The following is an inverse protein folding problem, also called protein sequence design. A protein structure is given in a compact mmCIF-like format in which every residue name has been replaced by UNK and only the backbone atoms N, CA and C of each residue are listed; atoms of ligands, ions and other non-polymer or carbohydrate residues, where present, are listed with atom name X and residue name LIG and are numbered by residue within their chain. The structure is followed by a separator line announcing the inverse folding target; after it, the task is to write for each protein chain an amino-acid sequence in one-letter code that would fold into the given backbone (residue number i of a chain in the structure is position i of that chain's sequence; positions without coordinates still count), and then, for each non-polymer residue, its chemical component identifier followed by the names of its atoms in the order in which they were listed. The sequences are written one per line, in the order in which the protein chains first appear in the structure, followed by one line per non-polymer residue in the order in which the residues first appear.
data_IF_996279600075
#
_entry.id   IF_996279600075
#
_cell.length_a   1.000
_cell.length_b   1.000
_cell.length_c   1.000
_cell.angle_alpha   90.00
_cell.angle_beta   90.00
_cell.angle_gamma   90.00
#
_symmetry.space_group_name_H-M   'P 1'
#
loop_
_entity.id
_entity.type
_entity.pdbx_description
1 polymer ?
#
# COMPACT_ATOMS: atom_id res chain seq x y z
N UNK A 1 -10.92 -6.51 5.80
CA UNK A 1 -9.99 -5.85 6.52
C UNK A 1 -10.28 -6.29 7.81
N UNK A 2 -9.08 -7.11 8.24
CA UNK A 2 -8.70 -8.00 9.42
C UNK A 2 -8.37 -7.14 10.67
N UNK A 3 -8.70 -6.86 11.67
CA UNK A 3 -8.16 -6.18 13.10
C UNK A 3 -8.93 -6.49 14.12
N UNK A 4 -8.01 -6.27 15.30
CA UNK A 4 -9.08 -6.22 16.25
C UNK A 4 -9.83 -5.97 16.73
N UNK A 5 -10.28 -4.66 15.97
CA UNK A 5 -11.06 -3.56 16.64
C UNK A 5 -11.76 -3.01 15.41
N UNK A 6 -12.88 -2.90 15.55
CA UNK A 6 -12.86 -1.89 14.18
C UNK A 6 -12.45 -0.24 14.02
N UNK A 7 -12.18 -0.39 12.52
CA UNK A 7 -11.20 1.20 12.44
C UNK A 7 -12.22 2.23 12.00
N UNK A 8 -13.40 1.82 12.22
CA UNK A 8 -14.48 2.85 12.08
C UNK A 8 -14.68 3.56 10.68
N UNK A 9 -13.68 2.20 9.45
CA UNK A 9 -14.00 3.02 7.92
C UNK A 9 -14.94 3.35 7.12
N UNK A 10 -14.99 4.32 6.55
CA UNK A 10 -16.35 4.56 5.52
C UNK A 10 -15.42 5.10 4.42
N UNK A 11 -17.00 4.55 3.45
CA UNK A 11 -16.46 5.24 1.86
C UNK A 11 -16.18 6.71 2.29
N UNK A 12 -15.26 6.94 0.80
CA UNK A 12 -14.44 8.40 1.55
C UNK A 12 -14.14 8.97 0.08
N UNK A 13 -14.53 9.93 -0.69
CA UNK A 13 -13.81 10.58 -1.72
C UNK A 13 -12.83 11.45 -1.45
N UNK A 14 -11.81 11.61 -1.78
CA UNK A 14 -10.81 12.64 -2.11
C UNK A 14 -10.89 13.12 -3.51
N UNK A 15 -11.40 14.87 -3.73
CA UNK A 15 -11.27 15.45 -4.65
C UNK A 15 -10.04 15.78 -5.19
N UNK A 16 -9.56 15.84 -6.38
CA UNK A 16 -8.90 16.57 -7.36
C UNK A 16 -8.00 17.66 -6.48
N UNK A 17 -6.12 17.77 -6.46
CA UNK A 17 -5.96 19.09 -6.05
C UNK A 17 -6.21 19.33 -4.34
N UNK A 18 -6.57 18.27 -4.22
CA UNK A 18 -6.79 18.02 -2.75
C UNK A 18 -4.96 18.08 -1.84
N UNK A 19 -4.97 18.97 -1.00
CA UNK A 19 -3.64 19.29 -0.20
C UNK A 19 -3.67 18.17 0.76
N UNK A 20 -3.18 17.58 0.93
CA UNK A 20 -3.00 16.78 2.40
C UNK A 20 -1.92 17.13 3.48
N UNK A 21 -2.05 17.23 4.69
CA UNK A 21 -1.13 17.78 5.69
C UNK A 21 -0.38 15.89 6.23
N UNK A 22 0.87 16.13 5.75
CA UNK A 22 1.67 15.23 6.35
C UNK A 22 1.85 14.72 7.69
N UNK A 23 1.63 13.75 8.55
CA UNK A 23 2.01 13.65 9.84
C UNK A 23 3.54 14.27 9.66
N UNK A 24 4.24 14.00 9.01
CA UNK A 24 5.64 14.41 8.68
C UNK A 24 6.01 16.38 8.71
N UNK A 25 4.52 16.68 8.66
CA UNK A 25 4.33 18.49 9.05
C UNK A 25 5.00 19.02 7.85
N UNK A 26 4.96 18.73 6.74
CA UNK A 26 4.54 19.17 5.32
C UNK A 26 3.20 18.99 4.50
N UNK A 27 3.28 19.35 3.22
CA UNK A 27 2.18 18.91 2.48
C UNK A 27 2.39 18.76 1.27
N UNK A 28 1.48 18.08 0.56
CA UNK A 28 1.42 16.98 -0.60
C UNK A 28 0.25 17.13 -1.23
N UNK A 29 -0.22 16.75 -2.56
CA UNK A 29 -0.92 17.51 -3.24
C UNK A 29 -1.64 15.94 -4.37
N UNK A 30 -2.65 16.08 -4.08
CA UNK A 30 -3.31 14.72 -4.59
C UNK A 30 -3.32 15.41 -6.46
N UNK A 31 -2.88 14.80 -7.31
CA UNK A 31 -3.34 15.65 -8.93
C UNK A 31 -4.61 14.67 -9.09
N UNK A 32 -5.27 13.40 -8.59
CA UNK A 32 -6.18 12.89 -9.42
C UNK A 32 -7.19 12.45 -8.07
N UNK A 33 -8.53 12.45 -7.98
CA UNK A 33 -9.47 12.19 -7.21
C UNK A 33 -9.40 11.01 -7.28
N UNK A 34 -10.20 10.47 -5.87
CA UNK A 34 -9.82 8.47 -5.99
C UNK A 34 -10.92 8.74 -4.65
N UNK A 35 -11.49 7.19 -4.09
CA UNK A 35 -12.41 6.83 -3.93
C UNK A 35 -12.07 5.72 -2.95
N UNK A 36 -12.65 4.98 -1.58
CA UNK A 36 -12.41 3.83 -1.18
C UNK A 36 -12.47 3.91 0.35
N UNK A 37 -12.42 2.99 1.19
CA UNK A 37 -12.79 2.60 2.45
C UNK A 37 -11.40 3.80 3.78
N UNK A 38 -11.97 4.88 4.38
CA UNK A 38 -10.82 5.70 4.98
C UNK A 38 -11.22 6.31 6.10
N UNK A 39 -10.59 6.55 6.69
CA UNK A 39 -11.11 7.60 7.93
C UNK A 39 -10.30 8.79 8.46
N UNK A 40 -11.15 9.88 8.39
CA UNK A 40 -10.27 11.14 9.45
C UNK A 40 -10.07 10.76 10.75
N UNK A 41 -8.90 10.74 10.62
CA UNK A 41 -7.85 10.97 12.07
C UNK A 41 -6.93 12.11 11.96
N UNK A 42 -7.17 13.19 11.79
CA UNK A 42 -6.15 14.26 11.61
C UNK A 42 -6.53 15.18 10.44
N UNK A 43 -6.42 14.20 9.38
CA UNK A 43 -6.45 14.06 7.83
C UNK A 43 -7.03 12.54 7.25
N UNK A 44 -7.25 12.57 6.50
CA UNK A 44 -8.07 11.64 5.70
C UNK A 44 -7.12 10.39 5.36
N UNK A 45 -7.35 9.09 5.93
CA UNK A 45 -6.54 8.06 5.64
C UNK A 45 -7.36 7.29 4.72
N UNK A 46 -6.98 6.66 3.84
CA UNK A 46 -7.09 5.22 2.98
C UNK A 46 -6.79 4.24 2.96
N UNK A 47 -7.28 3.02 3.43
CA UNK A 47 -6.74 1.37 3.57
C UNK A 47 -6.68 0.82 2.26
N UNK A 48 -8.19 0.72 1.17
CA UNK A 48 -8.21 0.31 -0.32
C UNK A 48 -8.80 1.69 -0.91
N UNK A 49 -8.82 1.51 -2.62
CA UNK A 49 -9.37 2.51 -3.04
C UNK A 49 -9.06 2.35 -4.49
N UNK A 50 -9.54 3.08 -5.31
CA UNK A 50 -9.50 3.12 -6.86
C UNK A 50 -9.38 4.76 -7.24
N UNK A 51 -8.71 5.36 -8.12
CA UNK A 51 -8.36 6.82 -8.50
C UNK A 51 -9.62 6.69 -9.64
N UNK A 52 -9.51 7.58 -10.44
CA UNK A 52 -9.94 8.23 -12.01
C UNK A 52 -9.43 7.02 -12.93
N UNK A 53 -8.40 6.71 -12.95
CA UNK A 53 -8.01 6.38 -13.92
C UNK A 53 -7.59 4.65 -13.73
N UNK A 54 -8.59 4.21 -12.53
CA UNK A 54 -8.57 2.84 -12.85
C UNK A 54 -7.43 2.09 -12.37
N UNK A 55 -6.71 3.00 -11.43
CA UNK A 55 -5.46 2.42 -10.71
C UNK A 55 -6.01 1.82 -9.39
N UNK A 56 -5.94 1.10 -8.96
CA UNK A 56 -6.76 0.32 -7.30
C UNK A 56 -5.62 -0.04 -6.80
N UNK A 57 -6.33 0.32 -5.59
CA UNK A 57 -4.67 -0.37 -4.48
C UNK A 57 -5.07 -0.73 -2.93
N UNK A 58 -4.52 -1.17 -2.05
CA UNK A 58 -5.31 -1.31 -0.70
C UNK A 58 -3.60 -1.55 0.16
N UNK A 59 -3.66 -1.64 0.97
CA UNK A 59 -2.99 -1.42 2.20
C UNK A 59 -3.14 -2.45 3.45
N UNK A 60 -1.93 -3.66 3.63
CA UNK A 60 -2.42 -5.05 4.29
C UNK A 60 -1.13 -4.83 5.37
N UNK A 61 -1.03 -5.11 6.68
CA UNK A 61 -0.62 -5.65 8.07
C UNK A 61 1.00 -6.65 7.07
N UNK A 62 2.05 -5.87 7.33
CA UNK A 62 3.25 -6.61 6.78
C UNK A 62 4.42 -6.21 8.10
N UNK A 63 4.85 -7.34 9.02
CA UNK A 63 5.26 -7.26 10.06
C UNK A 63 7.06 -7.25 10.21
N UNK A 64 7.79 -7.46 8.91
CA UNK A 64 8.58 -7.26 8.30
C UNK A 64 9.14 -5.71 7.44
N UNK A 65 8.27 -5.08 7.65
CA UNK A 65 8.25 -3.68 7.35
C UNK A 65 9.70 -2.89 8.23
N UNK A 66 10.43 -2.53 6.95
CA UNK A 66 11.65 -1.68 7.72
C UNK A 66 11.34 -0.17 7.38
N UNK A 67 11.16 1.02 7.66
CA UNK A 67 10.90 2.33 7.46
C UNK A 67 12.15 3.17 7.56
N UNK A 68 12.65 4.33 6.49
CA UNK A 68 13.74 5.18 7.12
C UNK A 68 13.08 6.28 8.44
N UNK A 69 13.57 6.83 9.26
CA UNK A 69 13.92 7.36 10.71
C UNK A 69 13.86 8.84 9.68
N UNK A 70 13.13 10.05 10.65
CA UNK A 70 12.82 11.17 10.49
C UNK A 70 14.11 12.06 10.33
N UNK A 71 15.60 11.61 10.56
CA UNK A 71 16.52 12.12 10.39
C UNK A 71 16.92 11.28 8.53
N UNK A 72 16.14 10.76 8.09
CA UNK A 72 16.93 10.21 6.79
C UNK A 72 16.18 11.17 5.43
N UNK A 73 15.10 12.08 5.59
CA UNK A 73 14.39 12.68 5.08
C UNK A 73 15.41 13.20 3.89
N UNK A 74 15.33 13.17 2.57
CA UNK A 74 15.90 13.46 1.78
C UNK A 74 15.52 14.93 1.06
N UNK A 75 16.07 16.04 0.44
CA UNK A 75 16.22 16.97 0.35
C UNK A 75 15.27 16.89 -1.00
N UNK A 76 14.11 16.83 -1.31
CA UNK A 76 13.74 16.31 -3.33
C UNK A 76 13.14 15.00 -3.17
N UNK A 77 13.00 14.27 -2.22
CA UNK A 77 12.04 13.22 -1.91
C UNK A 77 10.64 13.45 -1.92
N UNK A 78 9.71 12.70 -2.12
CA UNK A 78 8.37 12.23 -1.52
C UNK A 78 8.39 11.36 -0.24
N UNK A 79 8.46 12.25 0.79
CA UNK A 79 8.52 12.24 2.37
C UNK A 79 6.95 11.51 2.89
N UNK A 80 6.73 10.79 2.76
CA UNK A 80 5.49 10.25 3.47
C UNK A 80 5.85 8.49 4.59
N UNK A 81 4.63 9.08 5.29
CA UNK A 81 4.33 8.21 6.38
C UNK A 81 3.50 7.01 5.79
N UNK A 82 4.33 5.17 6.61
CA UNK A 82 3.66 4.33 5.53
C UNK A 82 2.10 4.13 5.74
N UNK A 83 1.47 4.89 6.36
CA UNK A 83 -0.21 4.92 6.32
C UNK A 83 -0.85 6.08 5.27
N UNK A 84 0.38 6.74 4.95
CA UNK A 84 0.06 8.00 3.45
C UNK A 84 0.70 7.35 2.04
N UNK A 85 1.32 6.20 2.36
CA UNK A 85 1.89 5.84 1.11
C UNK A 85 0.35 5.48 -0.24
N UNK A 86 -0.53 5.12 0.20
CA UNK A 86 -2.27 4.47 -0.61
C UNK A 86 -2.56 5.47 -1.47
N UNK A 87 -2.85 6.96 0.00
CA UNK A 87 -3.11 7.90 -0.97
C UNK A 87 -2.73 8.77 -1.61
N UNK A 88 -1.66 8.75 -1.68
CA UNK A 88 -0.30 9.24 -2.78
C UNK A 88 0.00 8.70 -4.18
N UNK A 89 -0.11 6.79 -3.85
CA UNK A 89 -0.01 6.48 -5.39
C UNK A 89 -1.33 6.70 -5.66
N UNK A 90 -2.38 6.89 -5.17
CA UNK A 90 -4.30 6.90 -5.59
C UNK A 90 -4.45 8.05 -6.40
N UNK A 91 -3.97 9.12 -5.67
CA UNK A 91 -3.47 10.55 -6.05
C UNK A 91 -2.34 10.90 -7.35
N UNK A 92 -1.22 10.28 -7.13
CA UNK A 92 -0.75 10.98 -8.17
C UNK A 92 0.20 9.38 -9.46
N UNK A 93 -0.39 8.70 -9.66
CA UNK A 93 0.32 7.62 -10.43
C UNK A 93 -1.31 7.24 -11.36
N UNK A 94 -1.24 7.76 -12.52
CA UNK A 94 -2.79 6.38 -13.46
C UNK A 94 -2.83 5.41 -13.70
N UNK A 95 -1.49 4.51 -13.52
CA UNK A 95 -1.06 3.17 -14.02
C UNK A 95 0.31 2.44 -13.04
N UNK A 96 0.57 1.47 -13.09
CA UNK A 96 1.75 0.74 -12.92
C UNK A 96 3.16 1.53 -12.99
N UNK A 97 3.05 1.86 -14.73
CA UNK A 97 4.18 2.81 -15.40
C UNK A 97 4.22 3.81 -14.69
N UNK A 98 3.34 4.73 -14.36
CA UNK A 98 3.62 6.26 -13.63
C UNK A 98 4.04 5.35 -12.57
N UNK A 99 3.71 4.56 -11.39
CA UNK A 99 4.23 4.21 -10.09
C UNK A 99 5.68 3.96 -10.17
N UNK A 100 6.35 3.21 -11.17
CA UNK A 100 7.59 2.77 -11.33
C UNK A 100 7.96 4.23 -11.65
N UNK A 101 8.02 5.34 -12.69
CA UNK A 101 8.69 5.84 -12.63
C UNK A 101 9.21 7.15 -11.67
N UNK A 102 7.96 7.21 -10.70
CA UNK A 102 7.94 7.36 -9.26
C UNK A 102 8.56 6.94 -8.13
N UNK A 103 8.63 6.04 -8.37
CA UNK A 103 9.37 5.24 -7.35
C UNK A 103 10.87 5.78 -6.13
N UNK A 104 11.36 5.89 -7.03
CA UNK A 104 13.08 6.49 -6.90
C UNK A 104 12.81 7.91 -6.56
N UNK A 105 11.76 8.22 -5.89
CA UNK A 105 11.39 10.01 -5.28
C UNK A 105 10.93 9.60 -3.99
N UNK A 106 9.92 8.19 -4.07
CA UNK A 106 9.23 7.60 -2.46
C UNK A 106 10.39 7.43 -1.75
N UNK A 107 9.84 7.85 -0.15
CA UNK A 107 11.19 7.81 0.68
C UNK A 107 9.63 7.82 1.87
N UNK A 108 9.47 6.43 2.84
CA UNK A 108 8.75 6.10 3.52
C UNK A 108 9.46 6.33 4.94
N UNK A 109 9.18 6.86 5.49
CA UNK A 109 9.49 7.12 7.56
C UNK A 109 8.51 6.80 8.57
N UNK A 110 8.94 5.90 8.92
CA UNK A 110 8.32 5.64 10.03
C UNK A 110 8.04 6.65 11.60
N UNK A 111 6.47 6.97 11.12
CA UNK A 111 6.21 7.70 11.91
C UNK A 111 4.62 7.06 12.64
N UNK A 112 4.38 6.85 13.63
CA UNK A 112 3.37 7.05 14.60
C UNK A 112 2.27 7.43 13.80
N UNK A 113 0.75 6.83 13.84
CA UNK A 113 -0.14 7.08 13.43
C UNK A 113 -0.89 7.47 14.51
N UNK A 114 -1.85 8.53 14.41
CA UNK A 114 -2.61 9.08 15.48
C UNK A 114 -3.69 7.80 16.46
N UNK A 115 -3.90 7.02 15.17
CA UNK A 115 -4.93 5.97 15.76
C UNK A 115 -4.35 4.64 16.99
N UNK A 116 -3.79 4.22 15.97
CA UNK A 116 -3.03 3.47 16.91
C UNK A 116 -1.57 3.78 17.72
N UNK A 117 -0.98 4.80 17.31
CA UNK A 117 0.25 5.35 17.94
C UNK A 117 1.52 4.60 18.23
N UNK A 118 1.56 3.54 17.01
CA UNK A 118 2.70 3.11 16.37
C UNK A 118 2.82 3.45 15.02
N UNK A 119 3.71 2.67 14.60
CA UNK A 119 4.25 2.88 13.23
C UNK A 119 3.92 1.85 12.09
N UNK A 120 2.72 1.97 11.69
CA UNK A 120 1.78 0.68 11.33
C UNK A 120 2.79 -0.20 10.45
N UNK A 121 2.67 -1.09 10.09
CA UNK A 121 3.53 -2.11 9.63
C UNK A 121 2.73 -2.35 8.35
N UNK A 122 2.88 -2.01 6.87
CA UNK A 122 2.67 -1.81 6.02
C UNK A 122 3.10 -2.31 4.43
N UNK A 123 2.34 -3.15 3.94
CA UNK A 123 2.65 -3.25 2.46
C UNK A 123 1.06 -3.16 1.73
N UNK A 124 1.99 -2.78 0.50
CA UNK A 124 1.00 -2.82 -1.15
C UNK A 124 0.22 -3.65 -1.79
N UNK A 125 -0.63 -4.17 -1.97
CA UNK A 125 -1.09 -4.81 -3.76
C UNK A 125 -1.54 -3.25 -4.73
N UNK A 126 -1.12 -3.51 -5.61
CA UNK A 126 -1.74 -2.28 -6.83
C UNK A 126 -1.69 -2.98 -7.83
N UNK A 127 -3.18 -2.77 -8.42
CA UNK A 127 -3.56 -3.12 -9.69
C UNK A 127 -4.16 -1.84 -11.16
N UNK A 128 -3.77 -2.58 -11.72
CA UNK A 128 -4.28 -0.86 -13.11
C UNK A 128 -5.41 -2.04 -13.83
N UNK A 129 -5.94 -1.18 -14.68
CA UNK A 129 -7.22 -1.45 -16.04
C UNK A 129 -6.36 -2.36 -16.59
N UNK A 130 -5.26 -2.64 -16.82
CA UNK A 130 -4.59 -4.13 -17.91
C UNK A 130 -4.88 -5.23 -16.67
N UNK A 131 -5.24 -5.58 -15.61
CA UNK A 131 -5.04 -6.21 -14.54
C UNK A 131 -3.67 -6.42 -14.17
N UNK A 132 -2.49 -5.89 -14.84
CA UNK A 132 -1.02 -5.71 -13.93
C UNK A 132 -1.47 -5.49 -13.06
N UNK A 133 -0.85 -6.56 -12.21
CA UNK A 133 -0.56 -6.53 -10.68
C UNK A 133 0.79 -6.10 -10.08
N UNK A 134 0.56 -5.51 -8.85
CA UNK A 134 2.39 -5.69 -8.00
C UNK A 134 2.14 -5.20 -6.83
N UNK A 135 3.00 -6.39 -5.87
CA UNK A 135 3.37 -5.63 -4.41
C UNK A 135 4.69 -4.82 -3.88
N UNK A 136 3.95 -4.03 -3.45
CA UNK A 136 5.17 -2.72 -2.77
C UNK A 136 5.52 -3.51 -1.38
N UNK A 137 6.63 -3.84 -0.83
CA UNK A 137 7.39 -3.70 -0.01
C UNK A 137 8.58 -2.89 0.65
N UNK A 138 8.40 -2.39 1.40
CA UNK A 138 9.72 -1.79 2.34
C UNK A 138 10.15 -2.96 2.88
N UNK A 139 11.67 -2.85 2.78
CA UNK A 139 12.24 -4.03 3.57
C UNK A 139 13.47 -3.42 3.90
N UNK A 140 13.95 -3.92 5.24
CA UNK A 140 15.77 -4.07 5.26
C UNK A 140 16.60 -3.05 4.10
N UNK A 141 16.60 -3.78 3.36
CA UNK A 141 17.49 -3.55 1.85
C UNK A 141 16.76 -2.85 1.00
N UNK A 142 15.66 -2.09 1.20
CA UNK A 142 15.29 -0.77 0.60
C UNK A 142 13.54 -1.66 -0.08
N UNK A 143 13.20 -0.80 -0.76
CA UNK A 143 11.65 -0.38 -1.73
C UNK A 143 12.08 -1.50 -2.41
N UNK A 144 10.91 -2.51 -2.45
CA UNK A 144 10.61 -3.82 -3.40
C UNK A 144 9.55 -3.85 -3.76
N UNK A 145 9.53 -3.42 -5.55
CA UNK A 145 8.23 -3.70 -6.24
C UNK A 145 8.25 -4.93 -6.81
N UNK A 146 7.39 -5.51 -6.51
CA UNK A 146 7.13 -7.32 -7.10
C UNK A 146 6.55 -7.43 -8.00
N UNK A 147 6.22 -7.88 -9.15
CA UNK A 147 5.27 -8.62 -10.12
C UNK A 147 4.57 -9.70 -9.52
N UNK A 148 2.92 -9.35 -9.37
CA UNK A 148 2.44 -10.08 -8.79
C UNK A 148 1.44 -11.13 -9.76
N UNK A 149 2.02 -11.84 -10.54
CA UNK A 149 1.21 -12.48 -11.74
C UNK A 149 0.07 -13.73 -10.96
N UNK A 150 -0.24 -13.64 -10.12
CA UNK A 150 -1.18 -14.24 -9.36
C UNK A 150 -2.17 -13.35 -8.49
N UNK A 151 -2.30 -12.26 -8.60
CA UNK A 151 -3.27 -10.90 -8.06
C UNK A 151 -3.87 -11.56 -6.64
N UNK A 152 -3.17 -11.96 -5.75
CA UNK A 152 -3.62 -12.52 -4.26
C UNK A 152 -1.88 -11.54 -3.58
N UNK A 153 -2.53 -10.83 -2.72
CA UNK A 153 -1.59 -10.48 -1.43
C UNK A 153 -2.38 -10.77 -0.08
N UNK A 154 -1.67 -10.98 1.07
CA UNK A 154 -2.01 -11.51 2.25
C UNK A 154 -1.15 -10.38 3.63
N UNK A 155 -0.51 -11.05 4.31
CA UNK A 155 0.22 -10.32 5.13
C UNK A 155 1.58 -10.77 5.31
N UNK A 156 2.63 -11.16 6.53
CA UNK A 156 3.86 -11.72 6.44
C UNK A 156 3.97 -12.97 6.53
N UNK A 157 4.94 -13.45 5.89
CA UNK A 157 6.44 -12.61 5.25
C UNK A 157 6.23 -12.21 4.29
N UNK A 158 7.43 -12.30 3.28
CA UNK A 158 7.83 -11.53 2.53
C UNK A 158 7.01 -12.25 0.95
N UNK A 159 6.65 -11.22 -0.18
CA UNK A 159 5.84 -11.39 -0.91
C UNK A 159 6.57 -12.84 -1.92
N UNK A 160 7.42 -13.04 -2.01
CA UNK A 160 8.57 -14.20 -2.29
C UNK A 160 7.94 -15.35 -1.95
N UNK A 161 8.42 -15.43 -0.63
CA UNK A 161 8.12 -16.41 0.67
C UNK A 161 6.77 -17.15 -0.19
N UNK A 162 5.68 -16.36 -0.14
CA UNK A 162 4.33 -17.02 -0.21
C UNK A 162 4.66 -17.38 -2.43
N UNK A 163 5.32 -16.95 -3.10
CA UNK A 163 5.03 -17.72 -4.38
C UNK A 163 5.58 -18.56 -4.30
N UNK A 164 6.82 -18.98 -3.70
CA UNK A 164 7.83 -20.20 -3.55
C UNK A 164 6.61 -21.41 -2.81
N UNK A 165 5.63 -20.95 -1.72
CA UNK A 165 5.14 -21.42 -0.88
C UNK A 165 4.11 -22.17 -1.61
N UNK A 166 3.70 -21.59 -2.97
CA UNK A 166 2.50 -22.44 -3.52
C UNK A 166 2.33 -23.53 -4.34
N UNK A 167 4.29 -23.29 -4.63
CA UNK A 167 5.02 -24.53 -5.14
C UNK A 167 4.74 -26.18 -4.30
N UNK A 168 4.01 -26.12 -2.99
CA UNK A 168 3.94 -27.12 -2.01
C UNK A 168 2.52 -27.63 -2.13
N UNK A 169 1.48 -27.05 -3.31
CA UNK A 169 0.33 -27.17 -3.06
C UNK A 169 -0.20 -27.07 -4.84
N UNK A 170 0.50 -27.39 -6.01
CA UNK A 170 0.54 -27.66 -6.80
C UNK A 170 -0.76 -28.29 -7.63
N UNK A 171 -0.66 -29.85 -6.48
CA UNK A 171 -1.62 -31.06 -6.81
C UNK A 171 -3.31 -30.67 -6.19
N UNK A 172 -3.06 -29.75 -5.35
CA UNK A 172 -4.59 -29.08 -4.78
C UNK A 172 -5.65 -29.30 -6.19
N UNK A 173 -7.06 -30.25 -6.13
CA UNK A 173 -8.03 -30.08 -6.83
C UNK A 173 -9.30 -30.00 -5.79
N UNK A 174 -10.03 -29.49 -7.38
CA UNK A 174 -11.94 -29.36 -6.20
C UNK A 174 -12.09 -30.31 -6.19
N UNK A 175 -11.87 -31.52 -6.86
CA UNK A 175 -12.35 -33.15 -6.29
C UNK A 175 -11.03 -33.92 -5.11
N UNK A 176 -11.73 -34.71 -4.50
CA UNK A 176 -11.09 -35.70 -3.21
C UNK A 176 -10.36 -36.32 -4.24
N UNK A 177 -8.90 -36.61 -3.52
CA UNK A 177 -8.00 -37.77 -4.03
C UNK A 177 -8.68 -38.81 -4.00
N UNK A 178 -8.81 -39.69 -4.98
CA UNK A 178 -8.97 -41.21 -5.58
C UNK A 178 -8.49 -41.52 -4.67
N UNK A 179 -8.60 -42.47 -3.45
CA UNK A 179 -8.19 -43.47 -2.63
C UNK A 179 -6.98 -44.56 -3.31
N UNK A 180 -5.86 -44.37 -3.01
CA UNK A 180 -4.65 -44.90 -3.17
C UNK A 180 -4.56 -46.54 -2.93
#
# INVERSE_FOLDING_TARGET
MDFDFELQGRPTYIPRHYQFNSDLGHTYTAQYGFLGTGRNIGEYILVDGVNEHGLSGAALYFNESVYQTSKNTAPGQVNLASHEVLNWILGNCRNINDLVEQLPRLNIVGVKNQLLQIVVPLHWIITDQTGHCVVLEARADGLKLLENSVGVMTNSPEFEWHLKNLSNYNHLQPEPHQQR
#
